data_IF_831720440084
#
_entry.id   IF_831720440084
#
_cell.length_a   1.000
_cell.length_b   1.000
_cell.length_c   1.000
_cell.angle_alpha   90.00
_cell.angle_beta   90.00
_cell.angle_gamma   90.00
#
_symmetry.space_group_name_H-M   'P 1'
#
loop_
_entity.id
_entity.type
_entity.pdbx_description
1 polymer ?
#
# COMPACT_ATOMS: atom_id res chain seq x y z
N UNK A 1 3.88 14.83 -5.36
CA UNK A 1 2.47 14.58 -6.17
C UNK A 1 3.77 13.48 -8.00
N UNK A 2 2.56 12.45 -8.17
CA UNK A 2 2.70 11.58 -9.00
C UNK A 2 3.09 12.47 -10.62
N UNK A 3 4.65 12.04 -11.35
CA UNK A 3 4.32 12.57 -12.76
C UNK A 3 2.87 11.71 -13.73
N UNK A 4 2.39 10.56 -13.71
CA UNK A 4 1.69 9.68 -14.46
C UNK A 4 0.12 10.39 -13.78
N UNK A 5 -0.70 11.22 -15.28
CA UNK A 5 -1.82 11.86 -15.35
C UNK A 5 -2.91 10.85 -14.87
N UNK A 6 -2.83 9.47 -14.88
CA UNK A 6 -4.03 8.76 -14.42
C UNK A 6 -3.98 7.99 -12.97
N UNK A 7 -2.81 8.35 -12.78
CA UNK A 7 -2.68 8.03 -10.84
C UNK A 7 -3.39 9.25 -10.39
N UNK A 8 -2.89 10.70 -10.80
CA UNK A 8 -3.83 11.83 -10.08
C UNK A 8 -5.29 11.76 -10.60
N UNK A 9 -5.75 11.22 -11.84
CA UNK A 9 -6.89 11.42 -11.49
C UNK A 9 -8.00 10.15 -10.65
N UNK A 10 -7.48 9.27 -10.47
CA UNK A 10 -7.48 8.02 -9.60
C UNK A 10 -7.48 8.63 -8.07
N UNK A 11 -6.10 9.63 -7.71
CA UNK A 11 -5.61 9.63 -6.68
C UNK A 11 -7.30 10.99 -6.29
N UNK A 12 -7.88 12.01 -7.03
CA UNK A 12 -7.93 13.17 -6.85
C UNK A 12 -10.34 12.52 -6.72
N UNK A 13 -10.23 11.27 -7.37
CA UNK A 13 -11.34 11.07 -7.79
C UNK A 13 -12.24 10.00 -6.83
N UNK A 14 -11.00 8.98 -6.20
CA UNK A 14 -11.56 7.97 -5.37
C UNK A 14 -10.70 8.15 -4.24
N UNK A 15 -9.92 8.44 -3.83
CA UNK A 15 -9.09 8.48 -2.87
C UNK A 15 -9.31 9.82 -1.93
N UNK A 16 -8.78 11.02 -2.07
CA UNK A 16 -8.65 12.47 -1.99
C UNK A 16 -10.53 12.76 -1.09
N UNK A 17 -11.25 12.13 -1.61
CA UNK A 17 -12.80 12.41 -1.38
C UNK A 17 -13.18 11.42 -0.01
N UNK A 18 -12.59 10.39 -0.03
CA UNK A 18 -12.94 9.25 1.31
C UNK A 18 -11.51 9.39 2.40
N UNK A 19 -10.83 10.34 2.16
CA UNK A 19 -9.11 10.51 3.03
C UNK A 19 -9.44 10.44 4.45
N UNK A 20 -10.85 10.57 4.60
CA UNK A 20 -11.30 10.58 6.37
C UNK A 20 -12.00 8.91 6.32
N UNK A 21 -11.76 7.72 5.40
CA UNK A 21 -12.50 7.04 5.62
C UNK A 21 -10.99 5.74 5.54
N UNK A 22 -10.69 6.33 4.59
CA UNK A 22 -9.31 5.13 4.64
C UNK A 22 -9.02 4.45 5.68
N UNK A 23 -8.58 2.71 5.60
CA UNK A 23 -8.71 1.45 6.61
C UNK A 23 -7.02 2.27 7.32
N UNK A 24 -7.45 2.19 8.69
CA UNK A 24 -6.00 2.61 9.68
C UNK A 24 -5.06 2.04 9.23
N UNK A 25 -5.42 0.61 9.35
CA UNK A 25 -4.41 -0.63 9.55
C UNK A 25 -4.79 -1.65 8.61
N UNK A 26 -3.84 -2.27 7.86
CA UNK A 26 -3.77 -3.47 6.41
C UNK A 26 -4.87 -4.12 7.36
N UNK A 27 -5.16 -4.67 8.54
CA UNK A 27 -6.07 -5.79 9.01
C UNK A 27 -7.44 -5.17 8.71
N UNK A 28 -7.49 -3.82 8.79
CA UNK A 28 -8.39 -3.51 8.59
C UNK A 28 -9.32 -3.01 7.25
N UNK A 29 -8.24 -2.98 6.58
CA UNK A 29 -8.18 -2.90 4.56
C UNK A 29 -8.65 -3.98 4.87
N UNK A 30 -8.12 -5.38 5.25
CA UNK A 30 -8.79 -6.89 4.65
C UNK A 30 -9.60 -7.03 4.74
N UNK A 31 -9.78 -6.79 6.20
CA UNK A 31 -11.44 -7.14 6.49
C UNK A 31 -12.34 -6.23 5.79
N UNK A 32 -12.47 -4.73 5.69
CA UNK A 32 -13.38 -4.16 4.87
C UNK A 32 -13.57 -4.42 3.26
N UNK A 33 -12.24 -4.88 2.78
CA UNK A 33 -12.55 -5.92 1.59
C UNK A 33 -13.05 -7.11 1.42
N UNK A 34 -12.71 -7.90 2.41
CA UNK A 34 -13.77 -8.93 2.28
C UNK A 34 -15.21 -8.69 3.02
N UNK A 35 -15.86 -7.91 3.22
CA UNK A 35 -16.75 -7.72 4.02
C UNK A 35 -17.67 -6.82 2.60
N UNK A 36 -17.44 -5.98 2.09
CA UNK A 36 -18.13 -5.54 1.15
C UNK A 36 -17.39 -5.96 -0.57
N UNK A 37 -17.85 -6.66 -0.90
CA UNK A 37 -17.70 -7.62 -2.44
C UNK A 37 -17.63 -6.03 -3.76
N UNK A 38 -17.70 -5.16 -3.36
CA UNK A 38 -17.75 -3.82 -4.56
C UNK A 38 -16.33 -3.18 -3.90
N UNK A 39 -15.44 -3.53 -3.17
CA UNK A 39 -14.27 -3.13 -2.44
C UNK A 39 -13.10 -3.66 -3.29
N UNK A 40 -12.06 -3.12 -3.57
CA UNK A 40 -10.78 -3.65 -4.25
C UNK A 40 -10.09 -3.19 -2.98
N UNK A 41 -8.80 -3.49 -2.43
CA UNK A 41 -7.90 -2.86 -1.58
C UNK A 41 -6.18 -3.15 -2.14
N UNK A 42 -5.72 -1.85 -2.08
CA UNK A 42 -4.20 -1.77 -2.65
C UNK A 42 -3.32 -1.76 -1.80
N UNK A 43 -2.08 -2.79 -1.71
CA UNK A 43 -1.09 -2.95 -0.73
C UNK A 43 0.25 -4.01 -1.33
N UNK A 44 1.34 -3.47 -0.54
CA UNK A 44 2.24 -4.42 -1.05
C UNK A 44 2.21 -5.57 -0.31
N UNK A 45 3.04 -6.70 -1.51
CA UNK A 45 3.08 -7.90 -1.25
C UNK A 45 3.68 -8.40 -0.16
N UNK A 46 4.76 -7.41 0.60
CA UNK A 46 5.04 -8.15 2.21
C UNK A 46 3.95 -7.46 3.23
N UNK A 47 3.13 -6.83 2.83
CA UNK A 47 1.97 -6.24 4.14
C UNK A 47 0.95 -7.80 3.71
N UNK A 48 0.51 -8.22 2.54
CA UNK A 48 0.08 -9.72 2.04
C UNK A 48 0.12 -10.60 2.71
N UNK A 49 1.75 -10.89 2.78
CA UNK A 49 2.84 -12.08 3.30
C UNK A 49 2.36 -11.68 4.75
N UNK A 50 2.62 -10.92 5.81
CA UNK A 50 2.57 -10.65 6.76
C UNK A 50 1.06 -10.94 7.68
N UNK A 51 0.09 -10.61 6.72
CA UNK A 51 -1.02 -10.24 7.26
C UNK A 51 -2.15 -11.89 6.67
N UNK A 52 -1.09 -12.96 6.10
CA UNK A 52 -1.49 -13.87 5.80
C UNK A 52 -3.04 -14.54 6.32
N UNK A 53 -2.24 -14.87 7.64
CA UNK A 53 -3.03 -15.64 8.66
C UNK A 53 -4.47 -14.81 9.36
N UNK A 54 -4.32 -13.34 8.93
CA UNK A 54 -5.29 -12.74 9.08
C UNK A 54 -6.61 -12.15 8.37
N UNK A 55 -6.89 -12.92 7.26
CA UNK A 55 -7.61 -12.99 6.17
C UNK A 55 -8.69 -13.81 6.09
N UNK A 56 -9.91 -13.31 6.56
CA UNK A 56 -11.30 -14.02 6.99
C UNK A 56 -11.59 -14.68 5.54
N UNK A 57 -11.12 -14.22 4.49
CA UNK A 57 -12.14 -14.64 2.86
C UNK A 57 -11.00 -14.55 1.95
N UNK A 58 -11.06 -15.51 0.64
CA UNK A 58 -10.29 -15.78 -0.02
C UNK A 58 -9.92 -14.33 -1.28
N UNK A 59 -8.65 -14.23 -1.34
CA UNK A 59 -7.74 -13.19 -2.13
C UNK A 59 -7.45 -13.66 -3.46
N UNK A 60 -8.42 -12.81 -4.18
CA UNK A 60 -7.63 -13.00 -5.85
C UNK A 60 -6.94 -11.33 -6.05
N UNK A 61 -5.69 -11.69 -6.55
CA UNK A 61 -4.59 -10.80 -6.69
C UNK A 61 -5.17 -10.16 -8.43
N UNK A 62 -4.63 -8.80 -8.89
CA UNK A 62 -5.36 -8.70 -9.99
C UNK A 62 -4.04 -8.45 -10.69
N UNK A 63 -3.80 -8.69 -12.00
CA UNK A 63 -2.14 -9.16 -12.52
C UNK A 63 -2.03 -7.45 -13.17
N UNK A 64 -1.26 -7.59 -13.43
CA UNK A 64 -0.60 -5.88 -14.41
C UNK A 64 -1.42 -4.68 -13.42
N UNK A 65 -1.96 -4.71 -12.42
CA UNK A 65 -3.07 -3.52 -11.47
C UNK A 65 -1.64 -3.85 -10.41
N UNK A 66 -0.47 -3.80 -10.57
CA UNK A 66 0.89 -3.66 -9.68
C UNK A 66 1.95 -3.08 -10.10
N UNK A 67 2.58 -1.85 -9.32
CA UNK A 67 3.99 -0.91 -10.01
C UNK A 67 4.81 -1.57 -8.64
N UNK A 68 6.12 -1.44 -9.23
CA UNK A 68 7.18 -1.81 -8.44
C UNK A 68 7.79 -0.60 -7.79
N UNK A 69 8.16 -1.29 -6.08
CA UNK A 69 8.62 0.27 -5.52
C UNK A 69 9.47 -0.59 -5.00
N UNK A 70 10.67 0.46 -4.58
CA UNK A 70 11.70 0.45 -4.03
C UNK A 70 11.73 0.58 -2.36
N UNK A 71 12.25 -0.31 -1.59
CA UNK A 71 12.21 -0.07 -0.02
C UNK A 71 14.01 -0.21 0.70
N UNK A 72 13.72 1.05 1.14
CA UNK A 72 15.18 1.66 1.78
C UNK A 72 14.97 1.74 3.11
N UNK A 73 16.56 2.01 4.08
CA UNK A 73 16.91 2.34 5.13
C UNK A 73 16.98 3.76 5.24
N UNK A 74 15.89 4.51 5.64
CA UNK A 74 15.85 6.45 6.00
C UNK A 74 17.02 6.33 7.78
N UNK A 75 18.02 7.16 7.12
CA UNK A 75 18.84 7.63 8.31
C UNK A 75 18.95 9.03 8.00
N UNK A 76 19.61 9.40 9.17
CA UNK A 76 19.46 10.64 9.62
C UNK A 76 20.61 11.56 8.47
N UNK A 77 20.87 12.56 7.90
CA UNK A 77 21.54 13.46 7.23
C UNK A 77 22.98 13.17 8.38
N UNK A 78 24.47 13.46 7.80
CA UNK A 78 25.21 12.90 8.81
C UNK A 78 25.46 11.93 8.94
N UNK A 79 24.33 11.14 9.36
CA UNK A 79 24.32 9.59 10.08
C UNK A 79 26.15 9.25 9.90
N UNK A 80 26.58 9.07 10.95
CA UNK A 80 28.57 8.24 10.71
C UNK A 80 28.18 6.98 10.08
N UNK A 81 26.71 6.24 10.47
CA UNK A 81 26.67 4.90 9.69
C UNK A 81 26.21 4.94 8.35
N UNK A 82 26.27 6.07 7.43
CA UNK A 82 26.17 6.19 6.06
C UNK A 82 27.28 5.25 5.52
N UNK A 83 28.21 5.33 5.68
CA UNK A 83 29.34 4.42 5.15
C UNK A 83 28.79 2.98 4.99
N UNK A 84 28.60 2.49 6.41
CA UNK A 84 27.96 0.86 6.53
C UNK A 84 26.54 0.63 5.65
N UNK A 85 25.57 1.61 5.43
CA UNK A 85 24.33 0.76 4.93
C UNK A 85 24.40 1.46 3.47
N UNK A 86 25.73 2.21 3.03
CA UNK A 86 25.53 2.45 1.48
C UNK A 86 26.48 1.27 0.66
N UNK A 87 27.29 0.74 1.62
CA UNK A 87 28.31 -0.31 1.09
C UNK A 87 27.80 -1.06 -0.39
#
# INVERSE_FOLDING_TARGET
KSNNSVLQEVYKKLIEPEMGNLPKTIEDGLRRMCRNKKMAYFVTNIAMKIAHNKKTCSILSIDKASYPVTSSIAISKKSPYRRIFNA
#
